data_IF_965317426000
#
_entry.id   IF_965317426000
#
_cell.length_a   1.000
_cell.length_b   1.000
_cell.length_c   1.000
_cell.angle_alpha   90.00
_cell.angle_beta   90.00
_cell.angle_gamma   90.00
#
_symmetry.space_group_name_H-M   'P 1'
#
loop_
_entity.id
_entity.type
_entity.pdbx_description
1 polymer ?
#
# COMPACT_ATOMS: atom_id res chain seq x y z
N UNK A 1 -12.20 15.56 -1.98
CA UNK A 1 -11.59 14.58 -1.82
C UNK A 1 -10.70 14.69 -2.64
N UNK A 2 -9.25 14.24 -2.99
CA UNK A 2 -8.29 15.00 -4.11
C UNK A 2 -9.40 15.01 -5.63
N UNK A 3 -9.67 16.01 -6.27
CA UNK A 3 -10.60 15.98 -7.11
C UNK A 3 -9.70 15.39 -8.79
N UNK A 4 -8.40 15.74 -8.37
CA UNK A 4 -7.32 15.48 -9.75
C UNK A 4 -7.33 13.77 -10.08
N UNK A 5 -7.19 13.50 -8.49
CA UNK A 5 -7.44 11.76 -8.26
C UNK A 5 -8.72 11.10 -9.18
N UNK A 6 -9.69 12.08 -9.19
CA UNK A 6 -11.21 11.63 -9.95
C UNK A 6 -10.91 11.89 -11.02
N UNK A 7 -10.58 12.67 -11.84
CA UNK A 7 -10.05 13.13 -12.97
C UNK A 7 -9.26 12.20 -13.74
N UNK A 8 -7.88 11.60 -12.99
CA UNK A 8 -6.96 10.79 -13.54
C UNK A 8 -7.85 9.22 -13.61
N UNK A 9 -8.60 8.81 -12.53
CA UNK A 9 -9.39 7.47 -13.17
C UNK A 9 -8.72 6.89 -11.56
N UNK A 10 -8.15 7.18 -10.97
CA UNK A 10 -7.46 6.38 -9.87
C UNK A 10 -8.31 5.62 -9.14
N UNK A 11 -8.08 4.01 -9.36
CA UNK A 11 -9.26 2.98 -8.22
C UNK A 11 -8.88 3.36 -6.91
N UNK A 12 -7.47 3.33 -6.51
CA UNK A 12 -7.27 3.02 -5.36
C UNK A 12 -5.82 3.54 -5.27
N UNK A 13 -5.81 4.08 -4.17
CA UNK A 13 -4.61 4.86 -3.13
C UNK A 13 -4.08 3.66 -2.34
N UNK A 14 -2.59 3.47 -1.91
CA UNK A 14 -2.40 2.12 -0.73
C UNK A 14 -0.75 2.66 -0.43
N UNK A 15 -0.50 2.46 0.59
CA UNK A 15 0.54 2.44 1.05
C UNK A 15 0.70 1.70 2.58
N UNK A 16 2.71 1.37 2.88
CA UNK A 16 3.15 0.15 3.77
C UNK A 16 2.89 1.05 5.34
N UNK A 17 2.73 0.00 6.08
CA UNK A 17 2.18 0.40 7.29
C UNK A 17 3.26 -0.44 8.29
N UNK A 18 4.44 0.31 9.26
CA UNK A 18 4.96 -0.79 9.81
C UNK A 18 4.40 -1.38 11.34
N UNK A 19 4.69 -2.32 11.41
CA UNK A 19 3.55 -3.13 12.32
C UNK A 19 3.16 -2.84 13.55
N UNK A 20 4.13 -2.07 14.47
CA UNK A 20 3.93 -1.00 15.59
C UNK A 20 2.71 -0.09 15.27
N UNK A 21 2.07 0.36 13.98
CA UNK A 21 1.11 1.25 14.17
C UNK A 21 -0.12 0.39 13.43
N UNK A 22 -0.13 -1.06 13.09
CA UNK A 22 -1.59 -1.60 12.61
C UNK A 22 -2.68 -1.04 13.44
N UNK A 23 -2.31 -1.47 14.56
CA UNK A 23 -3.87 -1.24 15.81
C UNK A 23 -3.71 0.00 15.54
N UNK A 24 -3.25 0.95 15.64
CA UNK A 24 -3.36 2.76 15.30
C UNK A 24 -4.53 2.51 14.19
N UNK A 25 -3.84 2.62 13.23
CA UNK A 25 -4.84 2.61 11.74
C UNK A 25 -5.89 2.00 11.59
N UNK A 26 -6.16 0.20 12.18
CA UNK A 26 -7.00 -0.21 12.09
C UNK A 26 -8.27 0.53 12.96
N UNK A 27 -7.79 1.21 13.96
CA UNK A 27 -9.19 2.18 14.57
C UNK A 27 -9.10 3.43 13.73
N UNK A 28 -8.36 3.92 12.92
CA UNK A 28 -8.33 5.00 12.93
C UNK A 28 -9.25 5.67 11.38
N UNK A 29 -8.87 4.35 10.22
CA UNK A 29 -9.48 4.23 8.92
C UNK A 29 -10.66 3.23 8.65
N UNK A 30 -9.88 1.77 9.31
CA UNK A 30 -10.82 0.47 8.91
C UNK A 30 -11.80 0.62 9.74
N UNK A 31 -12.20 0.85 11.18
CA UNK A 31 -13.71 1.31 11.71
C UNK A 31 -14.57 2.24 11.46
N UNK A 32 -13.81 2.83 10.65
CA UNK A 32 -14.73 4.34 9.89
C UNK A 32 -15.01 3.75 8.13
N UNK A 33 -14.72 2.41 8.06
CA UNK A 33 -14.83 2.28 6.67
C UNK A 33 -14.18 2.88 5.46
N UNK A 34 -12.69 3.92 5.71
CA UNK A 34 -12.22 4.56 5.16
C UNK A 34 -10.91 4.25 4.50
N UNK A 35 -10.44 3.15 4.65
CA UNK A 35 -9.62 2.50 3.88
C UNK A 35 -9.25 0.84 4.51
N UNK A 36 -8.79 -0.19 4.20
CA UNK A 36 -8.86 -1.41 4.36
C UNK A 36 -7.60 -1.92 4.58
N UNK A 37 -6.98 -2.53 5.48
CA UNK A 37 -5.52 -3.00 6.11
C UNK A 37 -5.72 -4.67 5.71
N UNK A 38 -4.65 -4.85 4.77
CA UNK A 38 -4.58 -6.07 4.14
C UNK A 38 -3.19 -6.43 4.81
N UNK A 39 -3.00 -7.61 5.28
CA UNK A 39 -1.63 -8.62 5.69
C UNK A 39 -1.47 -9.81 4.42
N UNK A 40 -0.13 -10.33 4.39
CA UNK A 40 0.22 -11.07 3.65
C UNK A 40 0.39 -10.93 2.32
N UNK A 41 0.15 -9.72 1.79
CA UNK A 41 1.01 -9.07 0.84
C UNK A 41 2.52 -8.94 0.63
N UNK A 42 3.26 -9.27 -0.41
CA UNK A 42 4.49 -9.11 -0.74
C UNK A 42 4.44 -7.48 -2.02
N UNK A 43 5.23 -7.10 -1.22
CA UNK A 43 5.88 -5.46 -1.74
C UNK A 43 7.11 -5.21 -2.40
N UNK A 44 7.51 -5.48 -3.64
CA UNK A 44 8.50 -5.07 -4.41
C UNK A 44 8.78 -3.89 -4.28
N UNK A 45 10.20 -3.28 -3.89
CA UNK A 45 10.34 -2.15 -3.64
C UNK A 45 11.32 -1.79 -4.17
N UNK A 46 11.97 -0.17 -4.44
CA UNK A 46 13.78 0.10 -4.50
C UNK A 46 14.00 0.08 -3.52
N UNK A 47 15.29 -0.27 -3.07
CA UNK A 47 16.29 0.09 -2.28
C UNK A 47 16.08 1.46 -1.95
N UNK A 48 16.52 2.00 -0.46
CA UNK A 48 16.83 3.45 -0.04
C UNK A 48 18.10 3.81 -0.59
N UNK A 49 18.89 3.16 -0.26
CA UNK A 49 20.14 3.48 -1.08
C UNK A 49 21.02 2.42 -2.10
N UNK A 50 21.51 2.96 -3.25
CA UNK A 50 22.37 2.05 -3.70
C UNK A 50 23.88 1.70 -3.30
N UNK A 51 23.97 0.27 -2.95
CA UNK A 51 24.57 -0.89 -3.12
C UNK A 51 25.46 -1.58 -3.70
N UNK A 52 26.50 -1.31 -4.34
CA UNK A 52 27.16 -2.22 -5.53
C UNK A 52 27.06 -3.56 -5.27
N UNK A 53 26.67 -4.03 -4.23
CA UNK A 53 26.74 -5.67 -4.02
C UNK A 53 25.41 -6.32 -3.64
N UNK A 54 24.35 -5.25 -3.55
CA UNK A 54 22.89 -5.77 -3.07
C UNK A 54 22.11 -5.41 -4.62
N UNK A 55 21.20 -6.51 -4.62
CA UNK A 55 19.89 -6.25 -5.18
C UNK A 55 19.27 -4.67 -5.23
N UNK A 56 18.94 -4.23 -6.16
CA UNK A 56 18.27 -2.60 -6.41
C UNK A 56 16.77 -2.77 -5.38
N UNK A 57 16.40 -4.08 -5.87
CA UNK A 57 15.29 -4.52 -5.62
C UNK A 57 15.25 -5.20 -4.35
N UNK A 58 14.37 -4.58 -3.44
CA UNK A 58 13.74 -5.37 -2.13
C UNK A 58 12.17 -6.03 -1.84
N UNK A 59 11.92 -7.24 -1.93
CA UNK A 59 10.84 -7.90 -1.49
C UNK A 59 10.43 -7.68 0.29
N UNK A 60 9.57 -7.29 0.40
CA UNK A 60 8.65 -7.16 1.64
C UNK A 60 7.50 -8.02 2.01
N UNK A 61 7.46 -8.93 3.13
CA UNK A 61 5.98 -8.85 3.65
C UNK A 61 5.81 -7.94 4.84
N UNK A 62 4.80 -7.05 4.25
CA UNK A 62 4.06 -6.15 5.01
C UNK A 62 2.42 -6.22 5.24
N UNK A 63 2.32 -4.95 6.25
CA UNK A 63 0.94 -4.41 6.38
C UNK A 63 0.98 -3.40 5.13
N UNK A 64 -0.29 -3.65 3.98
CA UNK A 64 -0.35 -2.53 3.24
C UNK A 64 -2.13 -1.85 3.57
N UNK A 65 -1.99 -0.39 3.86
CA UNK A 65 -3.47 0.04 3.78
C UNK A 65 -3.77 0.31 2.62
N UNK A 66 -4.80 0.16 2.18
CA UNK A 66 -5.77 0.54 0.87
C UNK A 66 -6.93 1.30 1.07
N UNK A 67 -7.01 2.67 0.14
CA UNK A 67 -7.89 3.59 0.65
C UNK A 67 -8.68 3.23 -1.13
N UNK A 68 -10.26 3.39 -0.91
CA UNK A 68 -10.69 2.86 -2.44
C UNK A 68 -10.97 4.91 -2.82
N UNK A 69 -10.56 4.97 -3.98
CA UNK A 69 -10.94 6.33 -4.52
C UNK A 69 -12.07 6.53 -5.21
N UNK A 70 -12.07 5.19 -6.55
CA UNK A 70 -13.21 5.37 -7.50
C UNK A 70 -13.83 4.18 -7.28
N UNK A 71 -13.20 2.90 -6.84
CA UNK A 71 -13.45 1.65 -6.66
C UNK A 71 -13.85 1.22 -5.71
N UNK A 72 -15.27 -0.20 -5.83
CA UNK A 72 -15.17 -0.80 -4.51
C UNK A 72 -13.98 -1.50 -3.90
N UNK A 73 -13.71 -2.29 -2.36
CA UNK A 73 -12.65 -3.05 -2.03
C UNK A 73 -12.80 -3.99 -2.77
N UNK A 74 -14.10 -4.37 -3.14
CA UNK A 74 -14.71 -5.54 -3.62
C UNK A 74 -14.21 -5.85 -5.62
N UNK A 75 -13.30 -4.57 -6.09
CA UNK A 75 -12.73 -4.20 -7.13
C UNK A 75 -11.22 -4.75 -6.98
N UNK A 76 -10.97 -4.65 -5.93
CA UNK A 76 -9.38 -4.80 -5.61
C UNK A 76 -8.97 -6.13 -6.34
N UNK A 77 -7.80 -5.99 -7.27
CA UNK A 77 -7.41 -7.04 -7.87
C UNK A 77 -6.45 -8.51 -6.86
N UNK A 78 -7.16 -9.69 -7.39
CA UNK A 78 -6.58 -10.74 -6.07
C UNK A 78 -4.93 -11.50 -6.35
N UNK A 79 -3.48 -10.33 -6.45
CA UNK A 79 -2.37 -10.32 -6.65
C UNK A 79 -1.96 -10.16 -5.12
N UNK A 80 -0.38 -11.16 -5.11
CA UNK A 80 -0.02 -11.51 -3.69
C UNK A 80 0.88 -10.43 -3.70
N UNK A 81 1.17 -9.83 -5.20
CA UNK A 81 2.52 -8.62 -5.34
C UNK A 81 1.71 -7.33 -5.54
N UNK A 82 2.92 -6.12 -4.97
CA UNK A 82 2.43 -4.91 -5.46
C UNK A 82 3.65 -4.48 -5.59
N UNK A 83 3.99 -3.47 -6.84
CA UNK A 83 5.10 -3.03 -7.24
C UNK A 83 4.63 -1.48 -6.47
N UNK A 84 5.76 -1.00 -5.91
CA UNK A 84 5.59 0.21 -5.18
C UNK A 84 6.57 0.97 -5.81
N UNK A 85 5.95 2.45 -6.37
CA UNK A 85 7.13 3.37 -6.96
C UNK A 85 8.40 4.18 -5.93
N UNK A 86 9.00 3.15 -5.66
CA UNK A 86 10.19 4.27 -4.68
C UNK A 86 10.53 3.05 -3.52
N UNK A 87 11.29 3.46 -2.42
CA UNK A 87 11.71 2.95 -0.69
C UNK A 87 11.00 1.60 -0.92
N UNK A 88 11.67 1.17 0.21
CA UNK A 88 10.81 0.28 1.26
C UNK A 88 10.21 1.54 2.03
N UNK A 89 9.97 0.93 3.73
CA UNK A 89 9.61 1.57 4.66
C UNK A 89 10.48 1.50 5.90
#
# INVERSE_FOLDING_TARGET
MYPILHELGVPFGFGTVRPALEKHLTRLVQRQGLATLMSGLRVRSTLADVYPNLSPIRIEEVIVVVFPVQSSMSEWPAGAMIDRNGPEL
#
